data_IF_098000916270
#
_entry.id   IF_098000916270
#
_cell.length_a   1.000
_cell.length_b   1.000
_cell.length_c   1.000
_cell.angle_alpha   90.00
_cell.angle_beta   90.00
_cell.angle_gamma   90.00
#
_symmetry.space_group_name_H-M   'P 1'
#
loop_
_entity.id
_entity.type
_entity.pdbx_description
1 polymer ?
#
# COMPACT_ATOMS: atom_id res chain seq x y z
N UNK A 1 -10.60 0.42 -5.61
CA UNK A 1 -9.81 1.52 -5.37
C UNK A 1 -8.60 1.61 -5.74
N UNK A 2 -8.03 2.24 -5.53
CA UNK A 2 -6.36 3.12 -5.51
C UNK A 2 -5.51 2.53 -6.76
N UNK A 3 -5.30 1.03 -7.49
CA UNK A 3 -4.89 0.51 -8.15
C UNK A 3 -5.58 0.87 -9.51
N UNK A 4 -6.77 1.03 -9.64
CA UNK A 4 -7.77 1.40 -10.57
C UNK A 4 -8.97 2.90 -10.34
N UNK A 5 -7.63 3.86 -9.40
CA UNK A 5 -7.83 5.20 -9.66
C UNK A 5 -8.08 5.92 -10.69
N UNK A 6 -8.40 6.88 -11.19
CA UNK A 6 -8.02 7.77 -12.41
C UNK A 6 -6.85 8.92 -11.92
N UNK A 7 -5.71 9.02 -12.26
CA UNK A 7 -4.75 10.17 -12.26
C UNK A 7 -5.10 11.66 -12.70
N UNK A 8 -6.12 11.81 -13.62
CA UNK A 8 -6.80 12.82 -14.86
C UNK A 8 -8.21 13.56 -14.25
N UNK A 9 -8.49 14.67 -14.12
CA UNK A 9 -9.86 15.19 -13.95
C UNK A 9 -10.52 14.63 -15.38
N UNK A 10 -12.07 15.58 -14.98
CA UNK A 10 -13.21 15.20 -16.25
C UNK A 10 -12.72 15.67 -17.46
N UNK A 11 -11.54 16.70 -17.42
CA UNK A 11 -10.65 17.59 -18.48
C UNK A 11 -9.99 16.82 -19.55
N UNK A 12 -9.62 15.81 -18.58
CA UNK A 12 -8.25 14.42 -18.96
C UNK A 12 -6.91 15.09 -18.48
N UNK A 13 -6.95 16.65 -17.65
CA UNK A 13 -5.80 17.07 -17.09
C UNK A 13 -5.41 16.33 -15.89
N UNK A 14 -4.13 16.31 -15.53
CA UNK A 14 -3.67 16.08 -14.63
C UNK A 14 -4.29 16.64 -13.36
N UNK A 15 -4.96 16.10 -11.98
CA UNK A 15 -5.47 16.89 -10.43
C UNK A 15 -5.04 17.84 -10.21
N UNK A 16 -5.51 19.02 -9.92
CA UNK A 16 -5.12 20.39 -9.12
C UNK A 16 -4.97 19.78 -7.98
N UNK A 17 -4.49 20.57 -6.67
CA UNK A 17 -4.93 20.68 -5.03
C UNK A 17 -5.73 21.59 -4.92
N UNK A 18 -6.04 22.23 -3.60
CA UNK A 18 -6.76 23.15 -3.01
C UNK A 18 -6.18 24.36 -4.04
N UNK A 19 -4.90 24.50 -3.98
CA UNK A 19 -4.02 25.42 -4.71
C UNK A 19 -4.12 25.97 -6.27
N UNK A 20 -5.56 25.08 -7.07
CA UNK A 20 -5.16 25.12 -8.22
C UNK A 20 -3.49 25.40 -8.83
N UNK A 21 -2.65 24.36 -7.90
CA UNK A 21 -1.40 23.81 -8.32
C UNK A 21 -1.10 22.39 -8.48
N UNK A 22 -1.06 21.79 -9.77
CA UNK A 22 -0.89 20.51 -9.60
C UNK A 22 -0.44 19.28 -8.26
N UNK A 23 -1.67 18.86 -8.76
CA UNK A 23 -1.29 17.41 -7.29
C UNK A 23 -0.03 16.62 -7.57
N UNK A 24 0.82 16.35 -6.16
CA UNK A 24 1.08 15.15 -6.42
C UNK A 24 0.91 13.99 -5.58
N UNK A 25 1.84 13.36 -4.92
CA UNK A 25 1.34 11.83 -4.59
C UNK A 25 0.93 12.23 -3.05
N UNK A 26 1.67 12.67 -2.43
CA UNK A 26 0.97 13.21 -0.83
C UNK A 26 -0.73 14.26 -1.05
N UNK A 27 -0.91 14.65 -2.31
CA UNK A 27 -2.20 15.45 -2.47
C UNK A 27 -2.94 14.57 -2.59
N UNK A 28 -2.53 13.68 -3.63
CA UNK A 28 -4.19 12.66 -4.31
C UNK A 28 -3.97 11.41 -4.00
N UNK A 29 -2.69 10.60 -3.29
CA UNK A 29 -2.43 9.44 -3.39
C UNK A 29 -2.36 8.73 -4.69
N UNK A 30 -3.28 7.52 -4.85
CA UNK A 30 -3.46 7.09 -6.43
C UNK A 30 -4.24 7.82 -7.23
N UNK A 31 -5.10 8.53 -6.74
CA UNK A 31 -5.23 9.82 -7.69
C UNK A 31 -7.11 9.27 -7.21
N UNK A 32 -8.06 10.03 -8.01
CA UNK A 32 -9.33 10.35 -7.41
C UNK A 32 -10.07 9.00 -8.24
N UNK A 33 -10.78 8.71 -7.12
CA UNK A 33 -11.70 7.19 -7.12
C UNK A 33 -12.65 7.04 -8.30
N UNK A 34 -12.08 5.91 -8.53
CA UNK A 34 -13.35 5.40 -9.68
C UNK A 34 -13.95 4.16 -8.89
N UNK A 35 -15.60 3.94 -9.26
CA UNK A 35 -15.91 3.17 -8.61
C UNK A 35 -16.47 2.25 -9.29
N UNK A 36 -16.54 2.21 -10.72
CA UNK A 36 -16.72 1.41 -11.83
C UNK A 36 -15.64 0.65 -12.36
N UNK A 37 -14.41 1.10 -12.05
CA UNK A 37 -12.94 0.48 -12.20
C UNK A 37 -12.90 -0.62 -11.16
N UNK A 38 -13.27 0.05 -10.17
CA UNK A 38 -13.30 -0.47 -8.91
C UNK A 38 -13.85 -1.86 -8.58
N UNK A 39 -14.82 -1.78 -9.43
CA UNK A 39 -15.59 -3.01 -8.77
C UNK A 39 -15.22 -4.52 -9.24
N UNK A 40 -14.02 -4.67 -10.41
CA UNK A 40 -13.40 -5.36 -11.22
C UNK A 40 -11.78 -4.74 -11.54
N UNK A 41 -10.97 -4.87 -10.50
CA UNK A 41 -9.69 -4.65 -10.36
C UNK A 41 -8.89 -5.59 -11.12
N UNK A 42 -9.20 -6.52 -11.15
CA UNK A 42 -8.32 -7.37 -12.07
C UNK A 42 -7.22 -8.15 -11.08
N UNK A 43 -6.31 -7.13 -10.56
CA UNK A 43 -5.71 -7.63 -9.65
C UNK A 43 -5.16 -7.21 -8.21
N UNK A 44 -5.36 -7.47 -6.98
CA UNK A 44 -5.68 -7.13 -5.75
C UNK A 44 -4.20 -7.08 -4.70
N UNK A 45 -4.06 -6.49 -4.02
CA UNK A 45 -2.91 -6.52 -3.13
C UNK A 45 -3.58 -6.93 -1.69
N UNK A 46 -3.83 -7.99 -1.29
CA UNK A 46 -3.93 -8.05 -0.55
C UNK A 46 -3.26 -8.43 1.14
N UNK A 47 -3.78 -8.56 2.06
CA UNK A 47 -3.01 -8.51 3.31
C UNK A 47 -4.56 -9.16 4.95
N UNK A 48 -3.78 -9.84 5.36
CA UNK A 48 -4.64 -10.51 6.05
C UNK A 48 -4.83 -8.97 7.47
N UNK A 49 -4.99 -9.12 8.70
CA UNK A 49 -4.82 -8.54 9.81
C UNK A 49 -3.67 -9.12 10.57
N UNK A 50 -2.70 -10.17 10.43
CA UNK A 50 -1.87 -11.05 10.95
C UNK A 50 -0.54 -10.15 10.45
N UNK A 51 -0.77 -9.80 9.05
CA UNK A 51 0.59 -9.53 8.41
C UNK A 51 0.84 -8.64 8.48
N UNK A 52 0.01 -7.42 9.28
CA UNK A 52 0.17 -6.45 10.03
C UNK A 52 1.45 -6.37 11.17
N UNK A 53 1.02 -7.91 12.06
CA UNK A 53 2.30 -7.74 12.85
C UNK A 53 3.88 -7.53 12.74
N UNK A 54 4.06 -8.48 11.71
CA UNK A 54 5.76 -8.44 11.55
C UNK A 54 6.05 -6.78 11.03
N UNK A 55 5.17 -6.51 9.94
CA UNK A 55 5.13 -4.52 9.80
C UNK A 55 4.92 -4.07 10.90
N UNK A 56 4.33 -4.05 11.90
CA UNK A 56 4.55 -3.08 13.28
C UNK A 56 5.83 -3.67 13.81
N UNK A 57 5.97 -4.99 13.67
CA UNK A 57 7.23 -5.41 14.70
C UNK A 57 8.55 -4.50 14.00
N UNK A 58 8.61 -4.40 12.41
CA UNK A 58 9.59 -3.90 12.07
C UNK A 58 10.05 -2.46 12.13
N UNK A 59 8.69 -1.52 12.54
CA UNK A 59 8.75 -0.39 13.00
C UNK A 59 9.22 -0.01 14.24
N UNK A 60 9.56 -1.02 14.98
CA UNK A 60 10.47 -0.64 16.31
C UNK A 60 9.30 -0.63 17.29
N UNK A 61 7.78 -1.28 17.23
CA UNK A 61 6.80 -1.24 18.00
C UNK A 61 7.69 -2.26 19.36
N UNK A 62 6.89 -2.74 20.63
CA UNK A 62 7.05 -3.46 21.43
C UNK A 62 6.18 -4.28 21.29
N UNK A 63 6.50 -5.78 21.98
CA UNK A 63 5.18 -6.59 22.08
C UNK A 63 4.15 -5.79 22.73
N UNK A 64 4.43 -5.58 24.12
CA UNK A 64 2.76 -4.87 24.62
C UNK A 64 2.28 -3.56 23.21
N UNK A 65 2.89 -2.62 22.55
CA UNK A 65 2.04 -1.75 21.80
C UNK A 65 1.58 -2.97 20.70
N UNK A 66 1.94 -3.35 20.28
CA UNK A 66 1.70 -4.40 18.92
C UNK A 66 0.32 -4.96 19.71
N UNK A 67 0.79 -5.92 20.74
CA UNK A 67 -0.70 -6.55 21.55
C UNK A 67 -1.88 -5.84 21.66
N UNK A 68 -2.00 -4.52 22.08
CA UNK A 68 -2.91 -3.62 22.30
C UNK A 68 -3.45 -3.01 21.23
N UNK A 69 -2.86 -2.94 19.72
CA UNK A 69 -3.29 -2.55 18.34
C UNK A 69 -4.04 -4.12 17.97
N UNK A 70 -3.32 -5.46 18.43
CA UNK A 70 -3.91 -6.57 17.62
C UNK A 70 -5.25 -7.28 19.20
N UNK A 71 -5.11 -6.48 20.12
CA UNK A 71 -5.77 -6.63 20.82
C UNK A 71 -5.94 -8.10 21.70
N UNK A 72 -4.83 -8.74 21.62
CA UNK A 72 -4.12 -10.32 21.93
C UNK A 72 -2.56 -9.98 22.30
N UNK A 73 -1.95 -11.05 23.34
CA UNK A 73 -0.91 -11.47 23.52
C UNK A 73 -0.13 -11.12 22.36
N UNK A 74 1.22 -10.71 21.77
CA UNK A 74 1.85 -10.58 21.01
C UNK A 74 3.19 -10.92 21.00
N UNK A 75 4.23 -11.61 20.62
CA UNK A 75 5.37 -11.64 20.78
C UNK A 75 6.25 -11.23 19.22
N UNK A 76 6.81 -10.33 19.15
CA UNK A 76 7.14 -9.86 17.58
C UNK A 76 8.18 -11.16 17.42
N UNK A 77 9.07 -11.94 18.09
CA UNK A 77 9.65 -12.97 17.93
C UNK A 77 9.41 -14.13 16.76
N UNK A 78 8.01 -14.32 17.51
CA UNK A 78 7.29 -15.28 16.99
C UNK A 78 6.38 -14.48 15.58
N UNK A 79 6.68 -13.54 14.97
CA UNK A 79 6.20 -13.53 13.68
C UNK A 79 7.00 -12.81 12.67
N UNK A 80 8.10 -12.69 13.21
CA UNK A 80 9.08 -11.74 12.69
C UNK A 80 9.28 -10.51 12.54
N UNK A 81 10.34 -9.91 11.47
CA UNK A 81 9.92 -8.93 11.32
C UNK A 81 10.44 -8.17 9.39
N UNK A 82 9.43 -7.16 8.85
CA UNK A 82 9.30 -6.50 7.73
C UNK A 82 9.67 -5.55 7.42
N UNK A 83 10.49 -5.03 6.75
CA UNK A 83 10.62 -3.61 6.32
C UNK A 83 9.50 -2.85 6.08
N UNK A 84 9.45 -1.23 6.33
CA UNK A 84 8.37 -0.62 6.04
C UNK A 84 8.10 -0.48 4.64
N UNK A 85 8.91 -0.78 3.81
CA UNK A 85 8.68 -0.77 2.27
C UNK A 85 8.07 -2.02 2.09
N UNK A 86 7.79 -3.28 2.81
CA UNK A 86 7.77 -4.58 2.30
C UNK A 86 6.63 -4.89 2.52
N UNK A 87 5.40 -3.97 3.53
CA UNK A 87 4.27 -4.50 3.51
C UNK A 87 3.85 -4.44 2.15
N UNK A 88 2.51 -5.78 2.14
CA UNK A 88 1.76 -5.77 0.72
C UNK A 88 0.85 -5.09 0.19
N UNK A 89 1.33 -3.66 0.39
CA UNK A 89 0.40 -2.30 -0.03
C UNK A 89 -0.06 -1.80 -1.59
N UNK A 90 -0.59 -1.19 -2.09
CA UNK A 90 -0.69 -0.84 -3.47
C UNK A 90 -0.04 0.58 -3.42
N UNK A 91 1.49 0.93 -3.02
CA UNK A 91 1.91 2.13 -3.05
C UNK A 91 3.66 1.25 -2.48
N UNK A 92 4.38 2.17 -3.03
CA UNK A 92 5.93 2.15 -2.64
C UNK A 92 6.52 3.70 -2.45
N UNK A 93 6.65 3.72 -1.05
CA UNK A 93 7.48 4.62 -0.54
C UNK A 93 8.61 4.45 -0.22
N UNK A 94 9.77 4.74 -0.58
CA UNK A 94 11.46 4.29 -0.38
C UNK A 94 11.88 5.62 0.34
N UNK A 95 12.57 5.47 1.29
CA UNK A 95 13.28 6.51 1.50
C UNK A 95 15.15 6.37 1.35
N UNK A 96 15.62 6.74 0.13
CA UNK A 96 16.91 6.68 -0.38
C UNK A 96 18.04 7.88 0.63
N UNK A 97 19.31 6.90 1.15
CA UNK A 97 19.96 8.23 1.76
C UNK A 97 21.28 7.82 0.89
N UNK A 98 21.81 9.05 0.26
CA UNK A 98 23.35 8.50 -0.28
C UNK A 98 22.77 7.72 -1.46
N UNK A 99 23.73 6.87 -2.07
CA UNK A 99 23.75 5.99 -3.01
C UNK A 99 23.39 4.42 -2.24
N UNK A 100 22.56 4.55 -1.94
CA UNK A 100 21.59 2.70 -1.25
C UNK A 100 20.41 2.64 -2.72
N UNK A 101 20.73 1.54 -3.03
CA UNK A 101 19.76 0.75 -3.88
C UNK A 101 18.66 -0.37 -2.74
N UNK A 102 17.51 0.23 -2.78
CA UNK A 102 16.37 -0.33 -2.37
C UNK A 102 15.54 -1.73 -3.22
N UNK A 103 15.35 -2.82 -2.39
CA UNK A 103 14.82 -3.90 -3.49
C UNK A 103 13.70 -3.74 -2.58
N UNK A 104 12.30 -4.26 -3.18
CA UNK A 104 10.61 -4.22 -2.51
C UNK A 104 10.39 -5.48 -2.96
N UNK A 105 9.37 -6.45 -2.16
CA UNK A 105 8.63 -7.40 -3.06
C UNK A 105 7.22 -7.07 -2.52
N UNK A 106 5.97 -7.70 -3.59
CA UNK A 106 5.10 -7.57 -3.78
C UNK A 106 4.59 -8.61 -4.14
N UNK A 107 3.06 -9.27 -3.34
CA UNK A 107 2.41 -10.11 -4.07
C UNK A 107 1.38 -9.87 -4.60
N UNK A 108 0.92 -9.85 -5.59
CA UNK A 108 -0.44 -9.72 -6.28
C UNK A 108 -1.44 -10.73 -6.32
N UNK A 109 -2.86 -10.84 -6.42
CA UNK A 109 -3.59 -11.91 -6.54
C UNK A 109 -4.45 -11.46 -7.53
N UNK A 110 -4.62 -12.35 -8.49
CA UNK A 110 -5.88 -12.31 -9.69
C UNK A 110 -7.18 -12.59 -9.42
N UNK A 111 -7.58 -11.55 -9.57
CA UNK A 111 -9.67 -11.54 -9.19
C UNK A 111 -10.15 -11.66 -10.55
N UNK A 112 -9.67 -11.14 -11.18
CA UNK A 112 -10.32 -11.22 -12.44
C UNK A 112 -10.56 -12.65 -13.38
N UNK A 113 -10.39 -12.01 -14.80
CA UNK A 113 -10.18 -13.86 -15.89
C UNK A 113 -9.56 -14.51 -15.16
N UNK A 114 -9.83 -15.68 -15.21
CA UNK A 114 -8.67 -17.41 -15.11
C UNK A 114 -7.75 -16.91 -16.25
N UNK A 115 -6.38 -17.62 -15.69
CA UNK A 115 -5.44 -17.54 -16.72
C UNK A 115 -5.34 -16.34 -17.74
N UNK A 116 -5.26 -15.51 -17.10
CA UNK A 116 -4.89 -13.94 -17.57
C UNK A 116 -3.21 -13.97 -17.52
N UNK A 117 -2.21 -13.30 -18.39
CA UNK A 117 -0.76 -12.40 -18.02
C UNK A 117 -1.11 -11.21 -18.34
N UNK A 118 -0.34 -10.52 -17.55
CA UNK A 118 -0.41 -8.75 -16.92
C UNK A 118 0.94 -8.51 -17.36
#
# INVERSE_FOLDING_TARGET
MMTTADLLNVEGKPINNQQLALADLFATGSGHVNPSKANDPGLVYDNQPDDYIPYLCGLGYTDTQVGILAHRSITCKDYGTILEQDLNYPLISVTLRGDVHSQTVRTVTNVGEAHSCY
#
